data_IF_770214791110
#
_entry.id   IF_770214791110
#
_cell.length_a   1.000
_cell.length_b   1.000
_cell.length_c   1.000
_cell.angle_alpha   90.00
_cell.angle_beta   90.00
_cell.angle_gamma   90.00
#
_symmetry.space_group_name_H-M   'P 1'
#
loop_
_entity.id
_entity.type
_entity.pdbx_description
1 polymer ?
#
# COMPACT_ATOMS: atom_id res chain seq x y z
N UNK A 1 3.99 -10.36 -10.25
CA UNK A 1 4.18 -9.69 -8.89
C UNK A 1 5.19 -9.14 -8.82
N UNK A 2 5.42 -7.55 -9.25
CA UNK A 2 7.09 -7.17 -9.19
C UNK A 2 7.45 -7.01 -7.63
N UNK A 3 8.98 -6.96 -8.16
CA UNK A 3 9.84 -7.42 -6.81
C UNK A 3 9.73 -6.16 -5.65
N UNK A 4 8.92 -6.59 -4.70
CA UNK A 4 8.50 -6.15 -3.58
C UNK A 4 9.88 -5.51 -2.67
N UNK A 5 11.01 -6.33 -2.91
CA UNK A 5 12.63 -6.22 -1.61
C UNK A 5 13.13 -4.60 -1.75
N UNK A 6 12.94 -3.95 -2.64
CA UNK A 6 13.52 -2.95 -2.85
C UNK A 6 12.24 -1.33 -2.45
N UNK A 7 12.44 0.19 -1.71
CA UNK A 7 11.50 0.77 -1.53
C UNK A 7 11.94 1.05 -3.61
N UNK A 8 10.09 1.91 -3.74
CA UNK A 8 10.15 2.35 -5.13
C UNK A 8 8.44 3.03 -5.05
N UNK A 9 7.88 3.02 -6.41
CA UNK A 9 6.47 3.44 -6.71
C UNK A 9 6.06 2.58 -7.60
N UNK A 10 4.79 2.50 -7.66
CA UNK A 10 3.62 1.82 -8.51
C UNK A 10 2.57 1.98 -8.13
N UNK A 11 1.41 0.74 -9.25
CA UNK A 11 0.25 1.34 -8.55
C UNK A 11 -0.92 0.06 -7.82
N UNK A 12 -1.81 0.09 -7.06
CA UNK A 12 -2.11 -0.76 -6.50
C UNK A 12 -3.50 -0.72 -7.18
N UNK A 13 -3.78 -2.47 -7.43
CA UNK A 13 -5.14 -2.47 -7.91
C UNK A 13 -5.95 -3.32 -7.09
N UNK A 14 -7.45 -3.58 -7.07
CA UNK A 14 -8.18 -5.08 -6.57
C UNK A 14 -8.03 -6.10 -7.29
N UNK A 15 -7.78 -7.45 -7.33
CA UNK A 15 -7.67 -8.17 -8.07
C UNK A 15 -9.45 -8.34 -7.98
N UNK A 16 -9.96 -8.74 -9.25
CA UNK A 16 -11.38 -9.18 -9.53
C UNK A 16 -11.50 -10.49 -8.11
N UNK A 17 -12.70 -9.86 -7.78
CA UNK A 17 -13.46 -11.21 -7.03
C UNK A 17 -13.93 -12.45 -8.03
N UNK A 18 -13.12 -13.38 -7.89
CA UNK A 18 -13.42 -14.44 -8.74
C UNK A 18 -15.09 -14.19 -9.47
N UNK A 19 -15.03 -14.38 -11.24
CA UNK A 19 -16.40 -14.58 -11.63
C UNK A 19 -17.34 -15.46 -10.67
N UNK A 20 -17.99 -15.27 -10.58
CA UNK A 20 -19.11 -16.20 -9.73
C UNK A 20 -20.55 -14.69 -9.12
N UNK A 21 -21.01 -13.78 -10.03
CA UNK A 21 -22.20 -12.93 -9.40
C UNK A 21 -22.56 -12.51 -10.57
N UNK A 22 -23.78 -12.70 -11.11
CA UNK A 22 -24.28 -12.14 -12.63
C UNK A 22 -24.64 -10.84 -12.54
N UNK A 23 -24.39 -10.65 -14.08
CA UNK A 23 -25.20 -9.76 -14.60
C UNK A 23 -25.86 -8.03 -13.87
N UNK A 24 -24.36 -7.15 -14.66
CA UNK A 24 -25.19 -5.74 -13.70
C UNK A 24 -24.83 -4.95 -13.10
N UNK A 25 -24.07 -3.89 -13.91
CA UNK A 25 -23.45 -2.48 -13.60
C UNK A 25 -21.91 -2.60 -14.25
N UNK A 26 -21.59 -1.71 -15.07
CA UNK A 26 -19.84 -1.49 -15.65
C UNK A 26 -19.31 -0.92 -14.18
N UNK A 27 -18.75 -2.52 -13.65
CA UNK A 27 -17.64 -2.10 -12.48
C UNK A 27 -16.56 -1.54 -13.64
N UNK A 28 -15.71 -0.08 -13.15
CA UNK A 28 -14.57 0.27 -13.43
C UNK A 28 -13.64 -0.60 -13.34
N UNK A 29 -12.44 -1.11 -14.47
CA UNK A 29 -11.64 -1.18 -13.48
C UNK A 29 -11.18 -1.02 -12.34
N UNK A 30 -10.56 -1.88 -11.39
CA UNK A 30 -10.07 -1.21 -10.36
C UNK A 30 -9.36 -0.25 -10.34
N UNK A 31 -9.99 0.91 -9.68
CA UNK A 31 -9.46 2.09 -9.71
C UNK A 31 -7.24 1.95 -9.32
N UNK A 32 -6.67 2.71 -10.15
CA UNK A 32 -5.49 2.11 -10.15
C UNK A 32 -4.96 3.23 -8.81
N UNK A 33 -4.70 3.23 -7.83
CA UNK A 33 -4.21 3.76 -6.93
C UNK A 33 -3.02 3.68 -6.52
N UNK A 34 -2.41 5.03 -7.14
CA UNK A 34 -1.04 5.44 -6.60
C UNK A 34 -0.18 4.47 -5.07
N UNK A 35 0.88 4.36 -5.65
CA UNK A 35 1.29 3.31 -4.16
C UNK A 35 2.78 3.79 -4.05
N UNK A 36 3.44 3.96 -2.84
CA UNK A 36 4.44 3.65 -2.41
C UNK A 36 5.13 2.24 -1.74
N UNK A 37 6.04 2.37 -1.93
CA UNK A 37 6.70 0.77 -1.57
C UNK A 37 8.08 1.03 -0.65
N UNK A 38 7.85 0.67 0.25
CA UNK A 38 8.73 1.01 1.60
C UNK A 38 9.42 -0.31 2.12
N UNK A 39 10.91 -0.71 1.63
CA UNK A 39 11.20 -2.44 1.65
C UNK A 39 12.65 -2.07 2.56
N UNK A 40 13.35 -1.23 2.36
CA UNK A 40 14.19 -1.36 3.22
C UNK A 40 14.24 -1.08 4.80
N UNK A 41 15.02 -1.02 5.80
CA UNK A 41 15.20 -1.12 7.24
C UNK A 41 14.26 0.22 7.15
N UNK A 42 15.29 1.21 7.25
CA UNK A 42 14.60 3.07 7.33
C UNK A 42 13.74 3.38 6.35
N UNK A 43 13.60 3.18 5.16
CA UNK A 43 12.11 3.33 4.68
C UNK A 43 10.67 2.57 5.58
N UNK A 44 10.64 1.58 6.25
CA UNK A 44 9.89 0.88 6.93
C UNK A 44 9.88 1.59 8.17
N UNK A 45 11.22 2.37 8.57
CA UNK A 45 10.68 2.80 10.06
C UNK A 45 10.17 3.82 10.25
N UNK A 46 11.07 4.97 8.89
CA UNK A 46 10.11 6.49 8.73
C UNK A 46 8.68 6.10 8.17
N UNK A 47 8.26 5.10 7.72
CA UNK A 47 6.77 5.58 7.76
C UNK A 47 6.13 6.74 6.58
N UNK A 48 5.20 6.74 7.66
CA UNK A 48 4.27 8.23 7.11
C UNK A 48 4.86 9.01 8.66
N UNK A 49 5.84 9.12 9.21
CA UNK A 49 5.75 9.75 10.23
C UNK A 49 6.40 10.89 9.59
N UNK A 50 6.29 12.43 10.53
CA UNK A 50 6.46 13.43 9.98
C UNK A 50 5.77 13.99 8.51
N UNK A 51 5.01 13.02 8.14
CA UNK A 51 4.16 13.95 7.25
C UNK A 51 2.71 14.14 7.68
N UNK A 52 1.72 15.32 7.24
CA UNK A 52 0.07 15.56 7.47
C UNK A 52 -0.62 14.97 6.38
N UNK A 53 -0.42 14.17 6.03
CA UNK A 53 -1.08 12.92 5.11
C UNK A 53 -0.89 12.15 3.88
N UNK A 54 -1.10 11.44 3.23
CA UNK A 54 -0.61 10.67 2.00
C UNK A 54 -1.99 10.27 0.96
N UNK A 55 -1.19 10.66 -0.33
CA UNK A 55 -2.12 10.12 -1.53
C UNK A 55 -1.66 9.11 -2.21
N UNK A 56 -2.82 8.22 -2.15
CA UNK A 56 -2.97 6.62 -1.97
C UNK A 56 -2.27 6.24 -0.84
N UNK A 57 -1.64 5.11 -1.40
CA UNK A 57 -0.96 4.18 -0.03
C UNK A 57 0.46 3.74 -0.04
N UNK A 58 1.05 3.15 1.23
CA UNK A 58 2.37 3.54 1.45
C UNK A 58 2.15 1.74 1.79
N UNK A 59 2.88 0.65 1.15
CA UNK A 59 3.26 -0.28 1.03
C UNK A 59 4.58 -0.95 2.07
N UNK A 60 4.54 -1.12 3.52
CA UNK A 60 5.56 -1.68 4.22
C UNK A 60 5.81 -3.49 4.22
N UNK A 61 7.09 -3.52 3.72
CA UNK A 61 6.99 -4.87 3.35
C UNK A 61 9.08 -5.42 3.56
N UNK A 62 8.80 -6.41 4.35
CA UNK A 62 8.66 -6.87 4.85
C UNK A 62 7.64 -6.24 6.27
N UNK A 63 6.25 -6.43 6.43
CA UNK A 63 5.71 -6.40 7.95
C UNK A 63 4.62 -6.92 8.44
N UNK A 64 5.00 -7.15 10.07
CA UNK A 64 3.56 -7.83 10.74
C UNK A 64 2.54 -7.05 11.93
N UNK A 65 3.23 -5.66 11.81
CA UNK A 65 2.85 -4.84 12.88
C UNK A 65 3.16 -3.31 12.54
N UNK A 66 2.26 -2.37 13.09
CA UNK A 66 2.52 -1.03 12.87
C UNK A 66 2.15 -0.20 14.07
N UNK A 67 2.81 0.59 14.41
CA UNK A 67 2.21 1.07 15.20
C UNK A 67 1.59 3.17 14.71
N UNK A 68 1.24 4.00 15.13
CA UNK A 68 1.22 5.15 14.95
C UNK A 68 1.44 6.19 15.61
N UNK A 69 2.34 6.42 17.14
CA UNK A 69 3.39 7.07 17.95
C UNK A 69 4.14 7.99 16.72
N UNK A 70 4.04 9.26 17.54
CA UNK A 70 4.32 10.36 16.71
C UNK A 70 3.32 10.80 15.16
N UNK A 71 2.85 10.00 14.66
CA UNK A 71 2.17 10.23 13.48
C UNK A 71 1.28 11.59 13.67
N UNK A 72 0.79 12.91 12.91
CA UNK A 72 0.17 13.85 12.73
C UNK A 72 -1.52 13.68 12.48
N UNK A 73 -1.75 12.33 11.78
CA UNK A 73 -3.18 11.88 11.26
C UNK A 73 -3.39 10.91 11.04
N UNK A 74 -4.83 10.58 11.30
CA UNK A 74 -5.40 9.36 11.37
C UNK A 74 -5.34 8.49 10.38
N UNK A 75 -5.19 7.03 10.55
CA UNK A 75 -4.74 6.35 9.19
C UNK A 75 -5.49 4.94 9.10
N UNK A 76 -5.66 4.83 8.16
CA UNK A 76 -6.24 3.35 8.09
C UNK A 76 -4.85 2.05 7.59
N UNK A 77 -5.42 0.79 8.08
CA UNK A 77 -4.10 -0.20 7.97
C UNK A 77 -5.03 -1.30 7.63
N UNK A 78 -4.41 -1.77 6.07
CA UNK A 78 -4.88 -3.03 5.96
C UNK A 78 -3.49 -4.29 6.12
N UNK A 79 -3.29 -5.41 6.82
CA UNK A 79 -2.65 -6.50 7.05
C UNK A 79 -2.75 -7.19 5.98
N UNK A 80 -1.92 -7.75 4.96
CA UNK A 80 -2.02 -8.32 4.08
C UNK A 80 -0.47 -9.88 4.63
N UNK A 81 -1.27 -10.91 3.27
CA UNK A 81 -0.37 -11.80 4.02
C UNK A 81 0.30 -11.99 2.65
N UNK A 82 1.45 -13.01 2.25
CA UNK A 82 2.14 -13.07 1.29
C UNK A 82 1.54 -13.14 0.04
N UNK A 83 0.05 -13.79 -0.16
CA UNK A 83 -0.04 -13.50 -1.71
C UNK A 83 -0.94 -12.00 -2.10
N UNK A 84 -0.83 -11.58 -0.98
CA UNK A 84 -1.75 -9.82 -1.05
C UNK A 84 -3.07 -9.64 -0.43
N UNK A 85 -3.57 -10.73 -0.08
CA UNK A 85 -5.03 -10.93 0.50
C UNK A 85 -5.03 -10.23 1.82
N UNK A 86 -5.73 -9.68 1.93
CA UNK A 86 -6.21 -8.61 3.30
C UNK A 86 -6.68 -9.50 4.18
N UNK A 87 -5.57 -9.78 5.30
CA UNK A 87 -6.25 -10.25 6.44
C UNK A 87 -7.31 -9.69 7.50
N UNK A 88 -7.08 -8.01 7.69
CA UNK A 88 -7.91 -7.29 8.31
C UNK A 88 -7.46 -6.03 8.21
N UNK A 89 -8.07 -5.11 8.54
CA UNK A 89 -8.28 -3.75 8.13
C UNK A 89 -8.88 -2.69 9.25
N UNK A 90 -7.79 -2.28 9.89
CA UNK A 90 -7.92 -1.06 10.90
C UNK A 90 -8.26 0.25 11.00
N UNK A 91 -8.52 1.01 11.13
CA UNK A 91 -8.38 2.79 11.31
C UNK A 91 -7.91 3.18 12.59
N UNK A 92 -6.73 3.79 12.68
CA UNK A 92 -5.61 3.85 14.05
C UNK A 92 -5.94 5.20 14.13
N UNK A 93 -6.04 5.81 15.28
CA UNK A 93 -5.87 7.34 15.78
C UNK A 93 -4.26 7.82 15.60
N UNK A 94 -3.65 8.29 15.57
CA UNK A 94 -2.28 8.98 16.26
C UNK A 94 -1.91 8.00 17.96
N UNK A 95 -0.72 7.71 17.92
CA UNK A 95 -0.31 7.51 18.93
C UNK A 95 -0.71 5.96 19.75
N UNK A 96 -1.07 4.97 18.55
CA UNK A 96 -1.66 3.65 18.90
C UNK A 96 -0.32 2.85 18.86
N UNK A 97 -0.16 1.56 19.11
CA UNK A 97 0.24 0.38 18.89
C UNK A 97 -0.36 -0.11 18.08
N UNK A 98 -0.65 -1.00 16.84
CA UNK A 98 -1.19 -2.33 16.49
C UNK A 98 -0.34 -3.78 16.87
N UNK A 99 -1.71 -3.99 16.97
CA UNK A 99 -1.34 -5.88 17.48
C UNK A 99 -0.34 -6.54 16.13
N UNK A 100 0.59 -7.20 16.27
CA UNK A 100 1.39 -8.33 15.57
C UNK A 100 0.75 -8.83 15.18
N UNK A 101 0.41 -9.43 13.22
CA UNK A 101 -0.07 -10.44 12.95
C UNK A 101 0.54 -11.76 12.48
N UNK A 102 0.42 -12.71 12.54
CA UNK A 102 1.37 -13.62 12.70
C UNK A 102 1.29 -14.16 11.20
N UNK A 103 0.18 -13.98 10.55
CA UNK A 103 0.06 -14.30 8.65
C UNK A 103 0.65 -13.13 8.10
N UNK A 104 0.36 -11.81 8.79
CA UNK A 104 1.01 -10.80 7.89
C UNK A 104 1.99 -10.79 7.49
N UNK A 105 2.74 -9.83 6.22
CA UNK A 105 3.99 -10.28 5.45
C UNK A 105 4.18 -8.66 5.23
N UNK A 106 3.21 -7.76 4.79
CA UNK A 106 2.98 -6.68 4.18
C UNK A 106 1.65 -5.98 4.89
N UNK A 107 1.91 -4.73 5.47
CA UNK A 107 0.90 -3.71 5.93
C UNK A 107 0.92 -2.76 4.84
N UNK A 108 -0.36 -1.95 4.50
CA UNK A 108 -0.57 -0.97 3.52
C UNK A 108 -0.79 -0.33 4.49
N UNK A 109 -0.89 1.15 4.54
CA UNK A 109 -1.42 2.63 5.03
C UNK A 109 -1.79 3.62 3.95
N UNK A 110 -2.92 3.95 4.53
CA UNK A 110 -3.64 4.67 3.90
C UNK A 110 -4.09 5.96 4.16
N UNK A 111 -4.55 7.00 3.74
CA UNK A 111 -5.49 7.93 5.05
C UNK A 111 -6.97 7.78 5.71
N UNK A 112 -7.04 8.19 6.75
CA UNK A 112 -8.02 7.04 7.00
C UNK A 112 -9.59 7.33 6.49
N UNK A 113 -10.07 6.62 6.17
CA UNK A 113 -11.83 6.14 5.47
C UNK A 113 -11.38 5.85 3.85
N UNK A 114 -10.37 5.85 3.36
CA UNK A 114 -9.54 5.44 1.81
C UNK A 114 -9.91 4.35 1.86
N UNK A 115 -9.64 3.78 2.84
CA UNK A 115 -9.53 2.05 1.95
C UNK A 115 -11.19 1.55 2.22
N UNK A 116 -12.05 1.83 3.13
CA UNK A 116 -13.38 1.67 2.80
C UNK A 116 -13.82 1.82 1.28
N UNK A 117 -13.83 3.52 0.73
CA UNK A 117 -13.41 3.88 -0.60
C UNK A 117 -13.05 2.99 -1.81
N UNK A 118 -12.20 2.36 -1.56
CA UNK A 118 -11.76 1.28 -2.10
C UNK A 118 -12.17 0.40 -2.33
N UNK A 119 -12.47 -0.12 -1.81
CA UNK A 119 -13.57 -1.61 -1.24
C UNK A 119 -12.11 -2.28 -1.03
N UNK A 120 -11.25 -1.88 0.23
CA UNK A 120 -10.10 -2.98 1.00
C UNK A 120 -10.97 -3.61 2.13
N UNK A 121 -11.39 -4.63 1.74
CA UNK A 121 -12.13 -5.21 3.29
C UNK A 121 -11.88 -7.18 3.45
N UNK A 122 -11.51 -7.22 4.66
CA UNK A 122 -10.90 -9.16 5.04
C UNK A 122 -11.48 -9.77 3.68
N UNK A 123 -10.30 -10.37 2.90
CA UNK A 123 -10.12 -11.22 1.89
C UNK A 123 -10.71 -10.82 0.59
N UNK A 124 -10.25 -9.62 0.59
CA UNK A 124 -10.06 -9.12 -0.69
C UNK A 124 -8.22 -9.13 -1.17
N UNK A 125 -8.41 -9.30 -2.87
CA UNK A 125 -6.62 -9.86 -2.76
C UNK A 125 -6.50 -8.19 -4.00
N UNK A 126 -5.57 -7.83 -3.71
CA UNK A 126 -4.38 -6.70 -4.14
C UNK A 126 -3.48 -7.30 -5.42
N UNK A 127 -3.00 -6.37 -5.96
CA UNK A 127 -1.98 -6.54 -7.39
C UNK A 127 -1.15 -4.95 -6.61
N UNK A 128 0.08 -5.43 -6.81
CA UNK A 128 0.94 -4.33 -7.33
C UNK A 128 1.92 -4.21 -8.57
N UNK A 129 1.53 -3.38 -9.34
CA UNK A 129 2.53 -2.96 -10.51
C UNK A 129 3.54 -2.13 -10.04
N UNK A 130 4.74 -2.58 -10.14
CA UNK A 130 6.02 -1.27 -9.47
C UNK A 130 5.92 -0.55 -10.69
N UNK A 131 6.45 0.80 -10.72
CA UNK A 131 6.80 1.31 -11.79
C UNK A 131 8.11 1.52 -12.02
N UNK A 132 9.17 1.00 -13.18
CA UNK A 132 10.24 1.21 -13.46
C UNK A 132 10.77 2.57 -13.32
N UNK A 133 12.11 2.75 -12.16
CA UNK A 133 12.38 3.86 -11.46
C UNK A 133 13.22 4.36 -13.16
N UNK A 134 12.24 5.80 -13.18
CA UNK A 134 13.22 6.74 -14.10
C UNK A 134 14.46 6.57 -13.97
N UNK A 135 15.07 6.16 -14.55
CA UNK A 135 16.86 6.05 -14.53
C UNK A 135 16.87 7.87 -15.22
N UNK A 136 17.47 8.19 -14.73
CA UNK A 136 18.01 9.89 -14.84
C UNK A 136 18.01 9.73 -16.73
N UNK A 137 17.69 10.82 -16.85
CA UNK A 137 18.11 11.55 -18.62
C UNK A 137 19.73 11.48 -18.46
N UNK A 138 20.22 10.83 -19.25
CA UNK A 138 21.65 10.62 -19.70
C UNK A 138 21.75 12.32 -20.18
N UNK A 139 22.50 13.23 -19.60
CA UNK A 139 22.75 14.36 -20.33
C UNK A 139 23.49 14.25 -21.26
N UNK A 140 22.87 14.36 -22.71
CA UNK A 140 23.67 15.13 -24.05
C UNK A 140 24.38 15.97 -23.70
N UNK A 141 25.88 15.94 -23.50
CA UNK A 141 26.51 16.64 -23.70
C UNK A 141 27.22 16.81 -25.50
N UNK A 142 26.26 18.01 -25.84
CA UNK A 142 27.18 18.52 -27.10
C UNK A 142 27.87 18.86 -26.80
N UNK A 143 29.53 18.20 -27.20
CA UNK A 143 30.15 18.20 -27.22
C UNK A 143 30.54 19.57 -29.05
N UNK A 144 30.85 21.17 -28.94
CA UNK A 144 30.57 21.52 -30.21
C UNK A 144 32.79 21.37 -29.96
#
# INVERSE_FOLDING_TARGET
VGDLRRDGTGLLRLARAGAGAADGAGGAEGAAIPLEIAASYRARTRGLLGRTGITGALLLTPAASVHTLGMRFPIDVAYLDRRLRVLAVRTMPPGRLGRPRLRARHVLEAEAGTMAAWGLVPGAEVTVERQAGRNGAAGTRSGA
#
